data_IF_005096534739
#
_entry.id   IF_005096534739
#
_cell.length_a   1.000
_cell.length_b   1.000
_cell.length_c   1.000
_cell.angle_alpha   90.00
_cell.angle_beta   90.00
_cell.angle_gamma   90.00
#
_symmetry.space_group_name_H-M   'P 1'
#
loop_
_entity.id
_entity.type
_entity.pdbx_description
1 polymer ?
#
# COMPACT_ATOMS: atom_id res chain seq x y z
N UNK A 1 -12.91 1.17 4.42
CA UNK A 1 -12.04 0.96 2.80
C UNK A 1 -12.20 -0.70 3.15
N UNK A 2 -12.45 -1.61 2.23
CA UNK A 2 -11.46 -3.33 1.57
C UNK A 2 -10.15 -2.90 0.91
N UNK A 3 -9.58 -4.15 1.70
CA UNK A 3 -7.78 -3.66 0.88
C UNK A 3 -7.53 -5.45 0.89
N UNK A 4 -6.70 -5.88 0.03
CA UNK A 4 -6.50 -7.17 -0.74
C UNK A 4 -5.59 -7.73 -0.25
N UNK A 5 -4.78 -8.57 0.38
CA UNK A 5 -3.91 -9.08 1.25
C UNK A 5 -3.38 -10.06 -0.10
N UNK A 6 -3.88 -10.07 -1.48
CA UNK A 6 -3.36 -11.01 -2.42
C UNK A 6 -1.82 -11.01 -2.95
N UNK A 7 -1.28 -9.51 -2.86
CA UNK A 7 0.45 -9.48 -2.77
C UNK A 7 1.03 -9.71 -1.96
N UNK A 8 0.89 -9.87 -0.54
CA UNK A 8 1.20 -10.47 0.04
C UNK A 8 1.57 -12.26 0.04
N UNK A 9 0.48 -12.48 0.13
CA UNK A 9 -0.44 -14.42 -0.17
C UNK A 9 0.64 -15.14 -1.44
N UNK A 10 0.44 -14.13 -2.14
CA UNK A 10 1.11 -14.66 -3.44
C UNK A 10 3.10 -14.58 -2.85
N UNK A 11 3.48 -13.39 -2.03
CA UNK A 11 5.07 -13.52 -2.34
C UNK A 11 5.54 -14.24 -0.74
N UNK A 12 4.56 -14.75 -0.11
CA UNK A 12 4.69 -15.98 1.43
C UNK A 12 4.54 -17.04 0.52
N UNK A 13 3.74 -17.46 -0.61
CA UNK A 13 3.48 -19.16 -1.31
C UNK A 13 4.62 -18.73 -2.66
N UNK A 14 5.92 -17.73 -2.29
CA UNK A 14 6.58 -17.70 -4.08
C UNK A 14 6.04 -18.17 -5.07
N UNK A 15 4.57 -17.59 -5.08
CA UNK A 15 3.44 -17.53 -6.40
C UNK A 15 3.90 -16.24 -7.59
N UNK A 16 4.43 -16.25 -9.06
CA UNK A 16 4.37 -15.51 -9.45
C UNK A 16 2.96 -14.79 -10.45
N UNK A 17 2.85 -14.43 -10.57
CA UNK A 17 1.28 -12.85 -10.35
C UNK A 17 0.31 -13.97 -11.87
N UNK A 18 1.93 -13.70 -13.39
CA UNK A 18 1.38 -14.11 -14.70
C UNK A 18 1.12 -15.27 -14.78
N UNK A 19 2.04 -16.33 -14.48
CA UNK A 19 1.77 -17.80 -14.31
C UNK A 19 0.49 -18.09 -13.31
N UNK A 20 0.55 -17.77 -12.20
CA UNK A 20 -0.74 -18.07 -11.52
C UNK A 20 -2.24 -17.69 -12.06
N UNK A 21 -2.32 -17.01 -12.32
CA UNK A 21 -3.39 -15.93 -13.66
C UNK A 21 -3.86 -17.30 -14.69
N UNK A 22 -3.07 -17.98 -15.58
CA UNK A 22 -3.04 -19.04 -16.76
C UNK A 22 -3.66 -19.70 -16.16
N UNK A 23 -2.92 -20.50 -14.91
CA UNK A 23 -3.05 -21.87 -14.39
C UNK A 23 -4.21 -21.87 -13.72
N UNK A 24 -5.09 -21.06 -12.68
CA UNK A 24 -6.01 -20.93 -12.04
C UNK A 24 -7.38 -20.66 -12.97
N UNK A 25 -7.27 -20.40 -14.02
CA UNK A 25 -8.47 -19.84 -15.28
C UNK A 25 -9.55 -18.45 -14.38
N UNK A 26 -8.74 -17.71 -13.49
CA UNK A 26 -9.25 -16.97 -12.83
C UNK A 26 -8.77 -15.91 -13.47
N UNK A 27 -9.57 -14.71 -14.66
CA UNK A 27 -9.51 -13.67 -14.96
C UNK A 27 -8.38 -12.50 -14.58
N UNK A 28 -7.67 -11.86 -15.36
CA UNK A 28 -6.50 -11.58 -15.27
C UNK A 28 -6.87 -10.14 -14.49
N UNK A 29 -8.04 -9.82 -15.06
CA UNK A 29 -8.50 -8.33 -14.89
C UNK A 29 -9.21 -8.33 -12.88
N UNK A 30 -9.72 -9.92 -13.00
CA UNK A 30 -9.95 -9.69 -11.59
C UNK A 30 -8.61 -9.51 -10.55
N UNK A 31 -7.77 -10.02 -11.01
CA UNK A 31 -6.58 -10.39 -9.92
C UNK A 31 -5.76 -9.15 -10.14
N UNK A 32 -5.66 -8.55 -11.40
CA UNK A 32 -5.12 -7.31 -11.30
C UNK A 32 -6.01 -6.24 -10.54
N UNK A 33 -7.51 -6.23 -10.08
CA UNK A 33 -8.09 -5.46 -9.56
C UNK A 33 -7.86 -5.73 -7.92
N UNK A 34 -8.11 -6.92 -7.26
CA UNK A 34 -7.33 -7.38 -5.90
C UNK A 34 -6.09 -6.81 -5.86
N UNK A 35 -5.03 -7.00 -6.37
CA UNK A 35 -3.41 -6.12 -6.18
C UNK A 35 -3.26 -4.85 -6.39
N UNK A 36 -4.22 -4.78 -6.83
CA UNK A 36 -4.47 -2.88 -7.11
C UNK A 36 -5.63 -1.92 -5.83
N UNK A 37 -6.06 -2.57 -5.27
CA UNK A 37 -7.03 -2.19 -4.65
C UNK A 37 -8.57 -1.81 -5.11
N UNK A 38 -8.75 -1.93 -6.74
CA UNK A 38 -9.64 -1.35 -7.42
C UNK A 38 -10.42 -2.14 -7.54
N UNK A 39 -11.50 -2.21 -6.68
CA UNK A 39 -13.13 -2.91 -6.61
C UNK A 39 -14.13 -2.34 -7.24
N UNK A 40 -14.41 -2.49 -8.14
CA UNK A 40 -15.81 -1.72 -9.13
C UNK A 40 -16.62 -3.10 -8.88
N UNK A 41 -16.40 -4.03 -8.93
CA UNK A 41 -17.51 -5.46 -8.88
C UNK A 41 -16.91 -6.57 -8.56
N UNK A 42 -16.74 -7.10 -7.20
CA UNK A 42 -16.35 -8.04 -6.47
C UNK A 42 -16.92 -9.55 -7.20
N UNK A 43 -16.74 -10.46 -7.84
CA UNK A 43 -17.33 -11.39 -8.27
C UNK A 43 -17.11 -12.98 -7.06
N UNK A 44 -18.01 -12.74 -6.48
CA UNK A 44 -17.80 -14.09 -5.15
C UNK A 44 -17.55 -15.72 -5.29
N UNK A 45 -17.87 -15.98 -6.39
CA UNK A 45 -17.91 -16.82 -8.10
C UNK A 45 -16.05 -17.01 -7.73
N UNK A 46 -15.45 -15.86 -8.37
CA UNK A 46 -13.68 -15.67 -8.49
C UNK A 46 -13.21 -15.52 -7.07
N UNK A 47 -13.95 -14.81 -6.31
CA UNK A 47 -13.36 -15.06 -5.06
C UNK A 47 -13.08 -16.29 -4.33
N UNK A 48 -13.91 -17.36 -4.02
CA UNK A 48 -14.15 -18.57 -3.85
C UNK A 48 -12.94 -19.41 -4.68
N UNK A 49 -12.76 -19.20 -5.71
CA UNK A 49 -11.53 -20.09 -6.50
C UNK A 49 -10.37 -19.74 -6.02
N UNK A 50 -10.37 -18.32 -5.85
CA UNK A 50 -9.19 -17.79 -5.33
C UNK A 50 -9.13 -18.25 -4.17
N UNK A 51 -9.35 -18.37 -3.47
CA UNK A 51 -9.23 -18.94 -2.12
C UNK A 51 -9.03 -20.42 -1.32
N UNK A 52 -9.59 -21.11 -2.57
CA UNK A 52 -9.02 -22.80 -2.84
C UNK A 52 -7.97 -22.51 -3.85
N UNK A 53 -7.72 -22.33 -4.59
CA UNK A 53 -6.51 -22.05 -5.20
C UNK A 53 -5.21 -21.90 -4.73
N UNK A 54 -5.11 -21.05 -3.84
CA UNK A 54 -4.42 -20.09 -2.66
C UNK A 54 -4.19 -21.47 -1.14
N UNK A 55 -5.24 -22.20 -1.30
CA UNK A 55 -5.08 -23.00 -0.09
C UNK A 55 -5.46 -21.75 1.10
N UNK A 56 -6.37 -20.73 1.14
CA UNK A 56 -6.86 -20.48 2.12
C UNK A 56 -8.29 -20.48 2.72
N UNK A 57 -7.79 -20.29 4.16
CA UNK A 57 -9.18 -20.97 5.56
C UNK A 57 -10.14 -19.94 5.28
N UNK A 58 -10.09 -18.68 4.81
CA UNK A 58 -11.30 -17.65 5.34
C UNK A 58 -11.11 -16.50 4.46
N UNK A 59 -12.18 -15.42 3.93
CA UNK A 59 -11.98 -14.60 3.24
C UNK A 59 -10.91 -13.32 3.79
N UNK A 60 -11.21 -13.25 5.32
CA UNK A 60 -10.29 -12.93 6.32
C UNK A 60 -8.89 -12.66 5.58
N UNK A 61 -8.45 -14.00 5.00
CA UNK A 61 -6.97 -14.62 4.36
C UNK A 61 -6.35 -13.60 3.65
N UNK A 62 -7.57 -13.26 2.69
CA UNK A 62 -7.75 -12.66 1.65
C UNK A 62 -8.05 -10.89 1.00
N UNK A 63 -8.95 -10.81 2.16
CA UNK A 63 -9.42 -9.43 1.88
C UNK A 63 -9.31 -8.40 3.74
N UNK A 64 -9.15 -7.60 4.44
CA UNK A 64 -9.33 -7.16 5.47
C UNK A 64 -10.35 -5.68 4.61
N UNK A 65 -11.25 -5.80 5.96
CA UNK A 65 -11.92 -4.23 6.26
C UNK A 65 -10.89 -3.21 7.30
N UNK A 66 -10.81 -1.83 6.76
CA UNK A 66 -10.17 -1.03 7.35
C UNK A 66 -11.17 0.31 7.61
N UNK A 67 -11.66 0.90 9.25
CA UNK A 67 -12.76 1.82 9.14
C UNK A 67 -12.21 3.02 8.38
N UNK A 68 -11.16 3.06 7.76
CA UNK A 68 -10.36 4.35 7.47
C UNK A 68 -10.07 4.51 5.52
N UNK A 69 -10.65 5.61 5.52
CA UNK A 69 -10.15 6.46 4.05
C UNK A 69 -8.58 6.83 3.84
N UNK A 70 -7.96 6.63 3.30
CA UNK A 70 -6.48 7.05 2.91
C UNK A 70 -6.39 8.24 1.83
N UNK A 71 -5.86 9.32 2.09
CA UNK A 71 -6.22 10.41 1.32
C UNK A 71 -4.30 11.06 1.40
N UNK A 72 -3.87 11.04 0.67
CA UNK A 72 -2.57 11.62 -0.07
C UNK A 72 -2.67 12.82 -0.33
N UNK A 73 -1.79 14.07 -0.05
CA UNK A 73 -1.87 15.53 -0.26
C UNK A 73 -0.53 16.21 -0.07
N UNK A 74 -0.98 17.40 -0.73
CA UNK A 74 0.66 18.28 -0.30
C UNK A 74 1.75 17.71 -0.71
N UNK A 75 2.09 17.31 -1.57
CA UNK A 75 3.62 16.97 -2.02
C UNK A 75 4.69 18.90 -2.20
N UNK A 76 5.21 18.93 -1.36
CA UNK A 76 6.16 20.02 -0.99
C UNK A 76 7.36 19.58 -1.27
N UNK A 77 8.38 20.53 -1.99
CA UNK A 77 9.69 20.37 -2.08
C UNK A 77 10.08 21.45 -1.46
N UNK A 78 10.82 20.73 -0.37
CA UNK A 78 11.94 21.06 0.98
C UNK A 78 12.87 21.79 0.51
N UNK A 79 13.95 20.90 -0.14
CA UNK A 79 15.49 20.34 0.05
C UNK A 79 15.59 20.51 -1.54
N UNK A 80 16.47 20.66 -2.25
CA UNK A 80 16.74 20.84 -3.65
C UNK A 80 18.34 20.66 -3.91
N UNK A 81 19.40 20.11 -4.14
CA UNK A 81 20.71 19.70 -4.10
C UNK A 81 20.92 19.36 -5.76
N UNK A 82 22.38 19.56 -5.45
CA UNK A 82 22.46 19.09 -7.73
C UNK A 82 22.35 17.67 -7.81
N UNK A 83 21.77 16.46 -6.84
CA UNK A 83 21.56 15.51 -7.19
C UNK A 83 20.43 14.77 -6.61
N UNK A 84 19.74 15.52 -5.84
CA UNK A 84 18.77 14.80 -5.02
C UNK A 84 17.59 16.24 -4.52
N UNK A 85 16.42 16.29 -5.01
CA UNK A 85 15.26 17.03 -5.01
C UNK A 85 14.41 15.69 -3.57
N UNK A 86 14.21 16.71 -2.02
CA UNK A 86 13.78 16.27 -1.18
C UNK A 86 12.11 16.43 -1.04
N UNK A 87 11.24 16.01 -1.09
CA UNK A 87 9.58 16.56 -1.04
C UNK A 87 8.94 15.48 0.32
N UNK A 88 8.13 16.57 1.17
CA UNK A 88 7.29 16.07 1.92
C UNK A 88 5.71 15.83 0.97
N UNK A 89 5.10 14.76 1.75
CA UNK A 89 3.69 14.35 1.51
C UNK A 89 2.99 13.81 2.75
N UNK A 90 2.27 14.93 2.91
CA UNK A 90 0.91 14.51 3.85
C UNK A 90 0.01 13.56 3.57
N UNK A 91 -0.28 12.56 4.02
CA UNK A 91 -1.39 11.83 4.32
C UNK A 91 -2.33 11.90 5.71
N UNK A 92 -3.53 11.41 5.28
CA UNK A 92 -4.20 11.79 6.31
C UNK A 92 -4.96 10.56 6.25
N UNK A 93 -5.06 9.64 7.30
CA UNK A 93 -6.66 8.91 7.82
C UNK A 93 -7.33 9.46 7.81
N UNK A 94 -8.98 8.82 7.57
CA UNK A 94 -10.11 9.56 7.66
C UNK A 94 -10.63 8.78 8.31
N UNK A 95 -11.43 8.27 9.89
CA UNK A 95 -12.61 7.27 10.03
C UNK A 95 -13.30 7.91 9.41
N UNK A 96 -13.83 6.62 8.86
CA UNK A 96 -15.06 6.87 8.00
C UNK A 96 -16.49 5.87 9.27
N UNK A 97 -16.14 5.58 10.03
CA UNK A 97 -17.37 5.27 11.35
C UNK A 97 -17.97 6.13 12.24
N UNK A 98 -17.29 7.82 11.95
CA UNK A 98 -17.73 9.09 12.46
C UNK A 98 -17.91 8.66 13.96
N UNK A 99 -18.33 7.69 14.71
CA UNK A 99 -18.29 7.43 15.98
C UNK A 99 -17.47 7.70 17.57
N UNK A 100 -16.14 7.69 16.71
CA UNK A 100 -14.90 7.70 17.68
C UNK A 100 -13.56 7.58 17.19
N UNK A 101 -12.99 7.97 15.80
CA UNK A 101 -11.45 8.44 15.75
C UNK A 101 -11.57 9.90 15.53
N UNK A 102 -10.44 10.24 16.34
CA UNK A 102 -9.72 11.57 15.05
C UNK A 102 -9.10 11.29 14.06
N UNK A 103 -9.14 11.77 13.11
CA UNK A 103 -8.42 11.77 12.11
C UNK A 103 -7.04 11.99 12.07
N UNK A 104 -5.95 11.13 11.37
CA UNK A 104 -5.10 11.11 11.64
C UNK A 104 -4.03 11.89 10.57
N UNK A 105 -3.03 12.73 10.69
CA UNK A 105 -2.61 13.01 10.11
C UNK A 105 -0.83 12.77 9.96
N UNK A 106 -0.01 12.62 8.95
CA UNK A 106 1.10 12.02 9.09
C UNK A 106 1.96 12.81 7.70
N UNK A 107 3.56 12.66 7.74
CA UNK A 107 4.13 13.19 7.09
C UNK A 107 5.17 11.90 6.58
N UNK A 108 5.45 12.10 5.17
CA UNK A 108 6.92 11.50 4.85
C UNK A 108 7.54 12.09 3.91
N UNK A 109 9.14 11.43 4.23
CA UNK A 109 9.79 12.20 3.18
C UNK A 109 10.42 11.37 2.17
N UNK A 110 10.00 11.99 0.86
CA UNK A 110 10.50 11.14 -0.61
C UNK A 110 11.72 11.95 -1.07
N UNK A 111 12.73 11.03 -1.35
CA UNK A 111 13.68 11.54 -2.26
C UNK A 111 13.52 11.19 -3.67
N UNK A 112 14.23 11.98 -4.59
CA UNK A 112 14.09 11.77 -5.80
C UNK A 112 15.47 12.34 -6.79
N UNK A 113 15.75 11.70 -7.41
CA UNK A 113 17.05 11.73 -8.36
C UNK A 113 16.72 11.00 -9.54
N UNK A 114 16.78 12.03 -10.53
CA UNK A 114 16.77 11.55 -11.91
C UNK A 114 15.71 10.53 -12.79
N UNK A 115 14.34 10.79 -11.71
CA UNK A 115 13.12 9.98 -12.49
C UNK A 115 13.07 9.00 -12.03
N UNK A 116 14.03 8.58 -10.61
CA UNK A 116 13.65 7.58 -9.60
C UNK A 116 13.64 8.50 -8.12
N UNK A 117 12.97 7.53 -7.10
CA UNK A 117 12.82 8.33 -5.73
C UNK A 117 12.71 6.91 -4.98
N UNK A 118 12.56 7.47 -3.88
CA UNK A 118 12.67 6.64 -2.50
C UNK A 118 11.60 7.26 -1.32
N UNK A 119 10.71 6.79 -0.47
CA UNK A 119 10.13 6.82 0.68
C UNK A 119 11.11 6.66 1.83
N UNK A 120 11.96 7.47 2.47
CA UNK A 120 12.95 7.72 3.42
C UNK A 120 12.60 7.30 4.54
N UNK A 121 11.82 8.76 4.98
CA UNK A 121 11.32 8.34 6.22
C UNK A 121 9.62 9.16 6.55
N UNK A 122 9.70 8.81 7.70
CA UNK A 122 8.13 9.06 8.48
C UNK A 122 8.55 10.06 9.69
N UNK A 123 8.04 11.20 9.51
CA UNK A 123 7.67 11.83 10.91
C UNK A 123 6.90 11.38 11.50
N UNK A 124 7.05 11.69 12.60
CA UNK A 124 6.24 11.06 13.97
C UNK A 124 6.45 9.47 13.99
N UNK A 125 7.23 9.11 13.94
CA UNK A 125 7.44 7.25 13.87
C UNK A 125 6.55 7.10 15.04
N UNK A 126 6.48 7.04 15.72
CA UNK A 126 6.33 6.96 16.76
C UNK A 126 4.52 6.20 16.87
N UNK A 127 4.29 7.81 16.43
CA UNK A 127 2.43 7.81 16.71
C UNK A 127 2.07 7.04 15.22
N UNK A 128 2.98 6.61 13.86
CA UNK A 128 2.53 5.97 12.71
C UNK A 128 2.83 4.41 13.25
N UNK A 129 3.63 4.22 14.30
CA UNK A 129 4.02 3.10 14.37
C UNK A 129 2.56 2.36 15.43
N UNK A 130 2.01 3.38 16.57
CA UNK A 130 1.20 2.93 17.33
C UNK A 130 0.08 2.73 16.08
N UNK A 131 -0.29 4.09 15.26
CA UNK A 131 -1.35 3.87 14.82
C UNK A 131 -1.64 2.57 13.81
N UNK A 132 -0.54 2.10 13.07
CA UNK A 132 -0.43 0.86 12.16
C UNK A 132 -0.56 -0.40 13.07
N UNK A 133 -0.19 -0.48 14.11
CA UNK A 133 -0.27 -1.93 15.15
C UNK A 133 -1.18 -2.32 15.17
N UNK A 134 -2.50 -1.11 15.33
CA UNK A 134 -3.77 -2.06 15.34
C UNK A 134 -4.57 -2.42 14.60
N UNK A 135 -3.81 -2.43 12.88
CA UNK A 135 -4.57 -2.82 12.04
C UNK A 135 -4.07 -3.79 11.29
N UNK A 136 -4.25 -4.72 10.36
CA UNK A 136 -4.07 -5.98 9.45
C UNK A 136 -2.61 -4.92 8.83
N UNK A 137 -1.39 -5.43 8.49
CA UNK A 137 -0.57 -4.63 7.85
C UNK A 137 -0.78 -4.28 6.72
N UNK A 138 -1.73 -5.36 6.00
CA UNK A 138 -1.99 -4.90 4.58
C UNK A 138 -2.70 -3.34 4.76
N UNK A 139 -2.98 -2.62 5.54
CA UNK A 139 -3.47 -1.25 5.66
C UNK A 139 -2.18 -0.63 5.40
N UNK A 140 -0.87 -0.83 6.14
CA UNK A 140 0.14 0.24 6.30
C UNK A 140 0.82 0.08 4.62
N UNK A 141 0.75 -0.96 4.31
CA UNK A 141 1.09 -1.92 2.74
C UNK A 141 0.67 -0.64 1.82
N UNK A 142 -0.93 -1.02 2.02
CA UNK A 142 -1.71 0.65 1.07
C UNK A 142 -1.28 1.57 1.18
N UNK A 143 -1.37 1.82 2.76
CA UNK A 143 -1.15 3.34 2.89
C UNK A 143 0.20 4.16 2.16
N UNK A 144 1.33 3.38 2.17
CA UNK A 144 2.54 3.55 1.65
C UNK A 144 2.49 3.42 -0.04
N UNK A 145 2.14 2.52 -0.58
CA UNK A 145 2.06 2.29 -1.90
C UNK A 145 0.59 3.15 -2.68
N UNK A 146 0.16 3.73 -1.87
CA UNK A 146 -0.90 5.13 -2.26
C UNK A 146 0.11 6.48 -2.16
N UNK A 147 0.76 6.45 -1.71
CA UNK A 147 1.87 7.78 -1.13
C UNK A 147 3.19 7.15 -2.55
N UNK A 148 3.20 6.60 -2.96
CA UNK A 148 4.22 5.82 -4.09
C UNK A 148 3.26 6.58 -5.13
N UNK A 149 2.44 6.14 -5.35
CA UNK A 149 1.40 6.48 -6.50
C UNK A 149 1.43 7.66 -6.63
N UNK A 150 1.41 8.45 -5.63
CA UNK A 150 0.49 9.90 -5.57
C UNK A 150 2.24 10.69 -6.01
N UNK A 151 3.18 10.69 -5.24
CA UNK A 151 4.24 10.86 -5.52
C UNK A 151 4.98 10.98 -7.59
N UNK A 152 4.51 9.72 -7.32
CA UNK A 152 5.02 9.87 -9.24
C UNK A 152 4.19 9.93 -10.33
N UNK A 153 2.92 10.16 -9.96
CA UNK A 153 1.96 10.74 -10.59
C UNK A 153 2.17 12.32 -10.59
N UNK A 154 2.37 13.02 -9.50
CA UNK A 154 2.26 14.02 -9.03
C UNK A 154 4.14 14.66 -10.13
N UNK A 155 4.95 14.33 -10.06
CA UNK A 155 6.28 14.38 -10.77
C UNK A 155 6.33 13.49 -11.55
N UNK A 156 5.34 13.04 -12.31
CA UNK A 156 5.30 12.20 -14.03
C UNK A 156 6.58 11.37 -14.29
N UNK A 157 7.07 10.71 -12.49
CA UNK A 157 7.49 9.63 -12.94
C UNK A 157 7.78 8.50 -13.22
N UNK A 158 7.78 8.26 -15.05
CA UNK A 158 7.29 7.17 -15.59
C UNK A 158 7.69 5.48 -15.27
N UNK A 159 9.29 4.83 -15.03
CA UNK A 159 9.34 3.94 -14.33
C UNK A 159 8.94 3.13 -13.55
N UNK A 160 8.15 2.46 -13.57
CA UNK A 160 7.25 1.48 -12.74
C UNK A 160 8.65 0.62 -11.49
N UNK A 161 9.47 0.59 -11.65
CA UNK A 161 10.93 0.14 -10.77
C UNK A 161 11.56 1.47 -10.27
N UNK A 162 10.97 2.71 -10.35
CA UNK A 162 11.82 3.80 -10.13
C UNK A 162 11.57 4.29 -8.87
N UNK A 163 10.73 3.79 -7.58
CA UNK A 163 10.35 3.90 -6.50
C UNK A 163 10.36 3.11 -5.35
N UNK A 164 11.77 2.71 -4.48
CA UNK A 164 11.40 2.23 -3.35
C UNK A 164 11.21 2.64 -1.80
N UNK A 165 11.31 1.73 -1.18
CA UNK A 165 10.78 2.11 0.39
C UNK A 165 12.57 1.68 0.84
N UNK A 166 12.82 2.75 1.71
CA UNK A 166 14.04 2.93 2.34
C UNK A 166 13.84 1.44 3.51
N UNK A 167 15.24 0.95 3.89
CA UNK A 167 15.80 0.37 4.95
C UNK A 167 15.28 0.35 6.06
N UNK A 168 14.88 1.82 5.84
CA UNK A 168 14.60 2.27 7.74
C UNK A 168 12.98 2.19 7.83
N UNK A 169 12.10 2.75 6.71
CA UNK A 169 10.35 2.27 6.60
C UNK A 169 10.64 0.87 6.41
N UNK A 170 11.70 0.03 5.94
CA UNK A 170 11.28 -1.44 6.08
C UNK A 170 11.54 -1.79 7.51
N UNK A 171 12.27 -1.36 8.43
CA UNK A 171 12.10 -1.34 10.08
C UNK A 171 11.07 -1.16 10.50
N UNK A 172 10.48 -0.17 9.97
CA UNK A 172 8.81 0.03 10.80
C UNK A 172 7.94 -1.07 10.48
N UNK A 173 7.64 -1.76 9.26
CA UNK A 173 7.34 -3.16 8.54
C UNK A 173 7.84 -4.01 9.85
N UNK A 174 8.56 -4.57 10.40
CA UNK A 174 9.36 -5.41 11.32
C UNK A 174 8.45 -5.03 12.52
N UNK A 175 8.46 -4.18 12.60
CA UNK A 175 7.87 -3.93 14.44
C UNK A 175 6.31 -4.12 14.16
N UNK A 176 5.40 -3.69 13.01
CA UNK A 176 4.21 -3.56 12.80
C UNK A 176 3.79 -4.69 12.11
N UNK A 177 4.80 -5.88 11.75
CA UNK A 177 4.29 -7.25 11.16
C UNK A 177 4.35 -8.36 12.61
N UNK A 178 4.60 -7.83 13.24
CA UNK A 178 4.49 -8.68 14.30
C UNK A 178 3.83 -8.84 15.40
#
# INVERSE_FOLDING_TARGET
>A
MIISKLNSVLKEKNIRKTPFAKETGIPRTFIESLLNNDFKNLDVDSVNNLIVELDLTSLSDLLVYIPYTVKVENLVKVEESDEVTTYEVDVMCIDENKFTAENKKFTLTALVKEGQGSLTKVDDLYEWTSFFAHYDIAFFNFTVNSVIDYVKTELTIKSKRAFFVSNELNRVLQVIGK
#
